data_IF_589126006276
#
_entry.id   IF_589126006276
#
_cell.length_a   1.000
_cell.length_b   1.000
_cell.length_c   1.000
_cell.angle_alpha   90.00
_cell.angle_beta   90.00
_cell.angle_gamma   90.00
#
_symmetry.space_group_name_H-M   'P 1'
#
loop_
_entity.id
_entity.type
_entity.pdbx_description
1 polymer ?
#
# COMPACT_ATOMS: atom_id res chain seq x y z
N UNK A 1 9.39 -15.58 -15.11
CA UNK A 1 8.51 -15.22 -14.53
C UNK A 1 9.15 -14.38 -12.88
N UNK A 2 9.52 -14.84 -12.23
CA UNK A 2 9.65 -13.58 -11.34
C UNK A 2 10.44 -12.60 -11.51
N UNK A 3 11.10 -12.07 -12.41
CA UNK A 3 11.35 -10.91 -12.94
C UNK A 3 10.19 -10.15 -13.18
N UNK A 4 9.02 -10.58 -14.07
CA UNK A 4 8.00 -10.14 -14.58
C UNK A 4 6.87 -10.09 -13.44
N UNK A 5 7.03 -10.75 -12.29
CA UNK A 5 6.33 -10.13 -11.15
C UNK A 5 6.80 -9.10 -9.98
N UNK A 6 8.35 -9.01 -10.45
CA UNK A 6 8.35 -8.18 -10.02
C UNK A 6 8.31 -6.84 -10.98
N UNK A 7 8.92 -6.61 -11.81
CA UNK A 7 8.16 -5.75 -13.21
C UNK A 7 6.68 -5.04 -12.93
N UNK A 8 5.47 -6.06 -13.04
CA UNK A 8 3.99 -5.81 -12.25
C UNK A 8 3.94 -4.97 -11.43
N UNK A 9 4.81 -5.58 -9.88
CA UNK A 9 4.98 -5.12 -8.93
C UNK A 9 5.11 -3.34 -8.59
N UNK A 10 6.47 -2.99 -9.94
CA UNK A 10 6.89 -1.72 -9.98
C UNK A 10 6.36 -0.77 -10.69
N UNK A 11 4.89 -1.54 -11.64
CA UNK A 11 4.05 -0.77 -12.50
C UNK A 11 2.69 -0.57 -11.36
N UNK A 12 2.26 -1.34 -10.06
CA UNK A 12 1.66 -1.03 -9.64
C UNK A 12 1.59 -0.23 -8.47
N UNK A 13 2.93 0.11 -8.04
CA UNK A 13 3.27 1.05 -7.02
C UNK A 13 3.36 2.30 -7.54
N UNK A 14 4.25 2.55 -8.21
CA UNK A 14 4.98 3.80 -9.28
C UNK A 14 4.01 4.41 -10.26
N UNK A 15 3.24 3.64 -10.66
CA UNK A 15 2.23 4.19 -11.96
C UNK A 15 0.80 4.24 -11.10
N UNK A 16 0.51 3.05 -10.84
CA UNK A 16 -1.17 2.72 -11.02
C UNK A 16 -1.56 3.38 -9.46
N UNK A 17 -1.27 3.15 -8.32
CA UNK A 17 -1.30 3.12 -6.62
C UNK A 17 -1.05 4.95 -6.89
N UNK A 18 -0.01 4.71 -6.84
CA UNK A 18 1.13 6.40 -6.77
C UNK A 18 -0.52 7.62 -7.45
N UNK A 19 -0.95 7.19 -8.72
CA UNK A 19 -1.54 7.97 -9.40
C UNK A 19 -2.94 8.04 -9.21
N UNK A 20 -3.77 6.73 -8.34
CA UNK A 20 -5.02 6.72 -7.63
C UNK A 20 -5.43 5.82 -9.52
N UNK A 21 -4.84 5.15 -9.86
CA UNK A 21 -5.49 5.08 -11.04
C UNK A 21 -6.18 3.46 -10.79
N UNK A 22 -7.10 3.69 -9.71
CA UNK A 22 -8.12 2.38 -8.98
C UNK A 22 -8.64 1.45 -10.09
N UNK A 23 -9.20 1.96 -11.34
CA UNK A 23 -9.77 0.62 -12.63
C UNK A 23 -7.97 0.13 -13.37
N UNK A 24 -7.37 0.04 -12.76
CA UNK A 24 -6.18 -0.85 -13.25
C UNK A 24 -5.52 -1.71 -12.30
N UNK A 25 -5.86 -1.62 -11.28
CA UNK A 25 -5.59 -2.29 -9.63
C UNK A 25 -5.83 -4.15 -10.44
N UNK A 26 -6.77 -4.55 -11.26
CA UNK A 26 -7.24 -5.37 -11.66
C UNK A 26 -6.32 -6.34 -12.92
N UNK A 27 -5.09 -5.37 -12.96
CA UNK A 27 -3.91 -5.69 -13.35
C UNK A 27 -2.82 -6.36 -13.12
N UNK A 28 -2.69 -6.32 -11.54
CA UNK A 28 -2.33 -6.93 -10.77
C UNK A 28 -2.32 -7.85 -9.32
N UNK A 29 -3.70 -7.47 -9.17
CA UNK A 29 -4.54 -7.94 -8.15
C UNK A 29 -5.46 -9.39 -8.39
N UNK A 30 -6.05 -10.19 -8.06
CA UNK A 30 -7.02 -11.35 -8.20
C UNK A 30 -8.21 -10.38 -7.93
N UNK A 31 -9.35 -10.40 -8.19
CA UNK A 31 -10.63 -10.18 -7.95
C UNK A 31 -10.74 -10.38 -6.33
N UNK A 32 -10.25 -11.96 -5.86
CA UNK A 32 -10.40 -12.51 -4.55
C UNK A 32 -9.19 -12.74 -3.84
N UNK A 33 -8.37 -11.37 -4.07
CA UNK A 33 -7.01 -11.24 -3.27
C UNK A 33 -7.29 -11.18 -1.59
N UNK A 34 -6.18 -11.88 -0.89
CA UNK A 34 -6.57 -11.72 0.27
C UNK A 34 -5.46 -10.52 0.83
N UNK A 35 -5.77 -9.66 2.02
CA UNK A 35 -4.55 -8.91 2.06
C UNK A 35 -4.92 -8.90 3.63
N UNK A 36 -3.10 -8.52 4.52
CA UNK A 36 -2.60 -9.16 5.62
C UNK A 36 -2.13 -7.47 5.80
N UNK A 37 -2.79 -6.79 6.68
CA UNK A 37 -2.83 -5.72 7.23
C UNK A 37 -1.78 -5.48 8.44
N UNK A 38 -0.60 -4.70 8.33
CA UNK A 38 0.09 -4.42 9.67
C UNK A 38 -0.45 -4.75 10.88
N UNK A 39 -1.27 -4.23 11.18
CA UNK A 39 -2.12 -4.71 12.29
C UNK A 39 -2.76 -6.18 12.50
N UNK A 40 -2.30 -6.70 11.75
CA UNK A 40 -3.09 -8.34 12.11
C UNK A 40 -4.12 -8.74 11.22
N UNK A 41 -4.95 -7.84 10.96
CA UNK A 41 -6.65 -7.61 10.63
C UNK A 41 -6.01 -8.52 8.52
N UNK A 42 -7.34 -9.39 8.09
CA UNK A 42 -7.23 -9.63 7.30
C UNK A 42 -8.69 -9.63 6.75
N UNK A 43 -8.33 -8.90 5.29
CA UNK A 43 -9.50 -8.99 4.32
C UNK A 43 -9.46 -9.52 2.69
N UNK A 44 -10.73 -8.97 2.60
CA UNK A 44 -10.59 -10.05 1.08
C UNK A 44 -11.07 -9.78 0.35
N UNK A 45 -10.88 -9.65 -1.24
CA UNK A 45 -11.17 -9.06 -2.30
C UNK A 45 -10.64 -7.87 -2.54
N UNK A 46 -10.60 -7.31 -4.18
CA UNK A 46 -10.12 -6.47 -4.88
C UNK A 46 -10.69 -5.37 -4.18
N UNK A 47 -12.52 -5.18 -4.53
CA UNK A 47 -12.81 -3.99 -4.05
C UNK A 47 -13.02 -3.16 -2.54
N UNK A 48 -12.58 -4.20 -1.56
CA UNK A 48 -12.09 -3.86 -0.44
C UNK A 48 -10.62 -3.38 -0.41
N UNK A 49 -9.67 -4.08 -0.82
CA UNK A 49 -8.73 -3.62 -0.85
C UNK A 49 -8.44 -2.24 -1.74
N UNK A 50 -8.79 -1.76 -2.52
CA UNK A 50 -9.16 -0.48 -2.88
C UNK A 50 -10.07 0.58 -2.65
N UNK A 51 -10.82 0.46 -1.23
CA UNK A 51 -11.43 1.37 -0.90
C UNK A 51 -10.98 1.85 0.60
N UNK A 52 -10.02 0.29 0.87
CA UNK A 52 -8.91 0.85 2.49
C UNK A 52 -7.63 1.41 1.76
N UNK A 53 -6.80 1.08 0.50
CA UNK A 53 -5.93 2.38 0.13
C UNK A 53 -6.65 3.51 -0.50
N UNK A 54 -7.81 3.85 -1.04
CA UNK A 54 -8.49 5.15 -0.83
C UNK A 54 -8.64 6.07 0.42
N UNK A 55 -8.70 5.30 1.64
CA UNK A 55 -9.04 5.81 2.68
C UNK A 55 -6.93 6.63 2.91
N UNK A 56 -5.82 6.48 2.49
CA UNK A 56 -4.86 5.98 3.15
C UNK A 56 -4.72 8.18 2.20
N UNK A 57 -5.18 8.40 1.19
CA UNK A 57 -5.22 9.57 0.00
C UNK A 57 -6.07 10.59 0.51
N UNK A 58 -7.08 10.47 1.62
CA UNK A 58 -7.82 11.13 1.79
C UNK A 58 -7.24 11.82 2.98
N UNK A 59 -6.11 12.03 3.87
CA UNK A 59 -5.87 12.46 4.67
C UNK A 59 -4.63 13.56 3.97
N UNK A 60 -3.72 12.19 3.60
CA UNK A 60 -2.45 12.54 2.68
C UNK A 60 -2.67 12.19 0.85
N UNK A 61 -3.54 12.75 0.45
CA UNK A 61 -3.69 13.30 -1.01
C UNK A 61 -2.12 13.16 -2.00
N UNK A 62 -1.07 13.40 -1.30
CA UNK A 62 0.06 13.08 -1.84
C UNK A 62 0.77 12.00 -1.79
N UNK A 63 0.14 11.02 -1.17
CA UNK A 63 0.89 9.39 -0.92
C UNK A 63 1.36 9.09 -2.41
N UNK A 64 2.87 8.85 -2.28
CA UNK A 64 3.31 7.79 -3.53
C UNK A 64 4.55 6.99 -3.03
N UNK A 65 4.79 6.17 -3.62
CA UNK A 65 5.95 5.36 -3.87
C UNK A 65 6.53 5.64 -4.86
N UNK A 66 7.86 5.95 -4.51
CA UNK A 66 8.86 6.19 -6.20
C UNK A 66 10.08 5.04 -6.35
N UNK A 67 10.20 4.61 -5.09
CA UNK A 67 11.66 3.11 -5.14
C UNK A 67 10.94 2.36 -4.80
N UNK A 68 11.75 1.16 -5.06
CA UNK A 68 12.04 0.17 -4.81
C UNK A 68 13.26 -0.49 -4.09
N UNK A 69 14.30 0.16 -2.94
CA UNK A 69 15.26 -0.47 -2.46
C UNK A 69 15.63 -1.64 -2.72
N UNK A 70 14.52 -2.50 -2.55
CA UNK A 70 14.64 -4.11 -2.24
C UNK A 70 14.27 -4.79 -2.80
N UNK A 71 14.58 -5.51 -3.90
CA UNK A 71 13.44 -6.19 -4.73
C UNK A 71 13.63 -7.52 -4.75
N UNK A 72 13.22 -8.85 -4.46
CA UNK A 72 13.14 -10.03 -4.03
C UNK A 72 11.96 -10.89 -4.76
N UNK A 73 12.51 -12.44 -5.07
CA UNK A 73 11.19 -12.94 -6.19
C UNK A 73 12.04 -14.31 -5.94
N UNK A 74 11.55 -15.10 -6.00
CA UNK A 74 11.47 -16.49 -6.00
C UNK A 74 10.45 -17.47 -6.37
N UNK A 75 10.28 -18.45 -7.11
CA UNK A 75 8.81 -18.99 -7.40
C UNK A 75 7.74 -17.94 -7.99
N UNK A 76 6.68 -18.61 -6.84
CA UNK A 76 5.95 -17.63 -7.03
C UNK A 76 5.62 -16.66 -5.53
N UNK A 77 6.44 -16.22 -5.55
CA UNK A 77 6.78 -15.67 -4.42
C UNK A 77 7.86 -14.01 -4.37
N UNK A 78 7.48 -12.89 -4.26
CA UNK A 78 7.71 -11.62 -4.33
C UNK A 78 8.49 -11.43 -2.75
N UNK A 79 9.62 -10.28 -2.60
CA UNK A 79 9.32 -9.49 -0.80
C UNK A 79 10.08 -7.92 -1.98
N UNK A 80 9.18 -7.46 -1.34
CA UNK A 80 9.75 -5.97 -1.99
C UNK A 80 9.73 -4.73 -0.82
N UNK A 81 10.46 -4.00 -0.67
CA UNK A 81 10.21 -2.86 0.47
C UNK A 81 10.27 -2.00 -0.79
N UNK A 82 9.30 -1.02 -0.44
CA UNK A 82 8.90 0.61 -0.89
C UNK A 82 9.24 1.55 -0.36
N UNK A 83 9.41 2.99 -0.62
CA UNK A 83 9.47 3.66 0.48
C UNK A 83 7.95 4.58 -0.02
N UNK A 84 6.98 4.73 0.97
CA UNK A 84 6.24 5.33 0.94
C UNK A 84 5.94 6.79 1.53
N UNK A 85 5.61 7.63 0.98
CA UNK A 85 5.87 9.20 1.76
C UNK A 85 4.57 10.22 1.26
N UNK A 86 4.38 10.78 1.89
CA UNK A 86 3.20 11.87 1.50
C UNK A 86 3.55 12.62 2.53
N UNK A 87 2.34 14.04 2.42
CA UNK A 87 2.20 14.85 3.64
C UNK A 87 0.57 14.61 4.27
N UNK A 88 0.55 15.46 5.51
CA UNK A 88 -0.61 14.78 6.55
C UNK A 88 -1.37 16.53 5.76
N UNK A 89 -2.39 16.70 5.17
CA UNK A 89 -2.97 18.25 4.90
C UNK A 89 -4.05 17.93 4.90
N UNK A 90 -4.82 16.98 4.99
CA UNK A 90 -6.69 17.10 5.16
C UNK A 90 -6.56 15.95 6.54
N UNK A 91 -8.14 16.58 6.68
CA UNK A 91 -8.68 15.91 8.08
C UNK A 91 -8.75 14.37 7.88
N UNK A 92 -8.09 13.35 9.17
CA UNK A 92 -8.47 12.03 8.88
C UNK A 92 -9.28 11.71 9.81
N UNK A 93 -10.10 10.85 9.19
CA UNK A 93 -11.25 10.77 9.97
C UNK A 93 -11.18 8.84 10.89
N UNK A 94 -10.92 8.67 12.39
CA UNK A 94 -10.68 7.62 12.93
C UNK A 94 -11.76 6.66 13.06
N UNK A 95 -11.61 5.72 13.71
CA UNK A 95 -12.91 4.38 13.32
C UNK A 95 -14.19 4.96 14.24
N UNK A 96 -13.49 5.44 16.03
CA UNK A 96 -14.72 5.95 16.19
C UNK A 96 -15.37 7.35 15.64
N UNK A 97 -15.09 7.55 14.59
CA UNK A 97 -16.09 8.81 13.98
C UNK A 97 -15.14 10.17 14.37
N UNK A 98 -14.10 10.31 15.05
CA UNK A 98 -13.58 11.67 15.30
C UNK A 98 -12.41 12.07 13.99
N UNK A 99 -12.42 13.48 14.42
CA UNK A 99 -11.14 14.00 12.90
C UNK A 99 -10.66 14.67 13.92
N UNK A 100 -8.92 13.76 13.19
CA UNK A 100 -7.71 14.80 13.37
C UNK A 100 -7.63 15.85 12.49
N UNK A 101 -6.84 16.81 12.45
CA UNK A 101 -6.60 17.98 12.07
C UNK A 101 -5.63 17.93 11.29
N UNK A 102 -5.01 17.80 10.29
CA UNK A 102 -4.01 18.09 9.52
C UNK A 102 -2.81 19.02 10.44
N UNK A 103 -1.91 18.04 10.11
CA UNK A 103 -0.44 18.99 11.12
C UNK A 103 0.61 19.27 10.03
N UNK A 104 0.12 19.32 8.23
CA UNK A 104 1.13 19.59 7.52
C UNK A 104 2.27 19.18 7.61
N UNK A 105 2.63 17.89 8.64
CA UNK A 105 3.98 16.59 8.28
C UNK A 105 4.05 15.88 7.06
N UNK A 106 5.50 15.86 6.79
CA UNK A 106 5.23 14.68 5.52
C UNK A 106 6.29 13.55 6.67
N UNK A 107 5.58 12.78 6.05
CA UNK A 107 6.14 10.97 6.17
C UNK A 107 6.63 10.56 5.10
N UNK A 108 7.52 9.85 5.59
CA UNK A 108 8.72 8.71 5.12
C UNK A 108 8.81 7.44 5.53
N UNK A 109 8.16 6.11 5.05
CA UNK A 109 8.61 4.85 5.58
C UNK A 109 8.52 3.68 4.70
N UNK A 110 9.46 2.82 5.04
CA UNK A 110 9.72 1.97 4.83
C UNK A 110 8.41 0.76 4.42
N UNK A 111 8.01 0.37 3.60
CA UNK A 111 6.83 -0.49 3.81
C UNK A 111 7.50 -1.95 2.55
N UNK A 112 6.95 -3.21 3.29
CA UNK A 112 7.21 -4.36 2.88
C UNK A 112 6.21 -5.45 2.54
N UNK A 113 6.14 -5.59 1.33
CA UNK A 113 5.10 -6.51 0.68
C UNK A 113 5.57 -7.69 0.52
N UNK A 114 5.15 -8.34 0.77
CA UNK A 114 5.36 -10.06 0.95
C UNK A 114 3.90 -10.79 -0.10
N UNK A 115 4.04 -11.41 -1.63
CA UNK A 115 3.11 -11.65 -2.29
C UNK A 115 3.25 -12.41 -2.90
N UNK A 116 2.04 -13.50 -2.88
CA UNK A 116 1.78 -14.49 -3.69
C UNK A 116 1.77 -14.53 -5.02
N UNK A 117 1.81 -15.13 -5.93
CA UNK A 117 1.49 -14.44 -7.66
C UNK A 117 0.76 -16.06 -8.11
N UNK A 118 -0.10 -16.14 -8.71
CA UNK A 118 -1.05 -16.87 -9.16
C UNK A 118 -1.61 -16.71 -10.77
N UNK A 119 -0.76 -17.29 -12.08
CA UNK A 119 -1.43 -16.48 -13.52
C UNK A 119 -0.74 -15.12 -13.60
N UNK A 120 0.36 -14.76 -13.01
CA UNK A 120 1.05 -13.15 -13.48
C UNK A 120 0.29 -11.74 -12.71
N UNK A 121 -0.51 -12.92 -11.50
CA UNK A 121 -1.11 -11.55 -10.79
C UNK A 121 -1.67 -11.71 -9.72
N UNK A 122 -1.18 -10.68 -8.51
CA UNK A 122 -1.43 -11.33 -7.17
C UNK A 122 -2.57 -12.03 -6.11
N UNK A 123 -2.72 -12.98 -5.72
CA UNK A 123 -3.49 -13.48 -4.96
C UNK A 123 -3.97 -13.35 -3.54
N UNK A 124 -2.51 -13.21 -2.92
CA UNK A 124 -2.30 -13.11 -1.37
C UNK A 124 -1.08 -12.24 -1.00
N UNK A 125 -1.40 -11.34 -0.22
CA UNK A 125 -0.36 -10.05 -0.25
C UNK A 125 -0.29 -9.50 1.35
N UNK A 126 1.29 -9.33 2.04
CA UNK A 126 1.51 -9.43 3.35
C UNK A 126 1.95 -7.90 3.32
N UNK A 127 1.39 -6.96 4.40
CA UNK A 127 1.63 -5.42 3.87
C UNK A 127 2.06 -5.14 5.35
N UNK A 128 3.27 -4.81 5.19
CA UNK A 128 4.54 -4.54 6.87
C UNK A 128 4.68 -2.99 6.97
N UNK A 129 4.40 -2.27 7.68
CA UNK A 129 5.04 -0.93 7.86
C UNK A 129 5.09 -0.60 9.15
N UNK A 130 5.80 -0.08 9.80
CA UNK A 130 5.60 0.68 11.23
C UNK A 130 4.52 1.74 11.28
N UNK A 131 3.40 1.42 11.88
CA UNK A 131 2.44 2.06 11.35
C UNK A 131 2.39 3.07 13.20
N UNK A 132 3.11 2.62 14.14
CA UNK A 132 3.87 3.97 14.99
C UNK A 132 4.38 4.92 14.79
N UNK A 133 5.54 4.76 13.90
CA UNK A 133 6.36 5.52 12.78
C UNK A 133 5.78 6.43 12.02
N UNK A 134 4.74 5.98 11.28
CA UNK A 134 4.16 6.55 10.37
C UNK A 134 3.02 7.56 10.89
N UNK A 135 2.42 7.20 11.78
CA UNK A 135 1.46 8.55 12.65
C UNK A 135 2.27 8.96 13.27
N UNK A 136 3.60 8.70 14.43
CA UNK A 136 4.28 9.86 14.72
C UNK A 136 5.00 10.77 13.85
N UNK A 137 5.52 10.70 12.76
CA UNK A 137 6.24 11.24 11.96
C UNK A 137 4.64 12.57 11.21
N UNK A 138 3.45 12.28 11.48
CA UNK A 138 2.65 12.84 10.89
C UNK A 138 2.02 13.96 11.81
N UNK A 139 2.63 13.78 13.14
CA UNK A 139 2.48 14.08 14.43
C UNK A 139 1.23 13.84 15.04
N UNK A 140 0.91 12.58 14.93
CA UNK A 140 -0.21 11.86 15.67
C UNK A 140 0.52 11.12 16.41
N UNK A 141 0.21 11.09 18.00
CA UNK A 141 0.43 10.20 19.15
C UNK A 141 -0.52 9.07 19.42
#
# INVERSE_FOLDING_TARGET
MAQKHLDTFDTLDFEVFTNQQWSRFHESHTNDVVVHWPDGHVTNGLARHIEDMKGLFVYAPDTRIREHPVRIATGEWTSVIGVMEGTFTQPMTTPDGKSIQPTGKAFKVPMCTVAHWTDGVLDEEYLFWDNATYMSQMGIS
#
